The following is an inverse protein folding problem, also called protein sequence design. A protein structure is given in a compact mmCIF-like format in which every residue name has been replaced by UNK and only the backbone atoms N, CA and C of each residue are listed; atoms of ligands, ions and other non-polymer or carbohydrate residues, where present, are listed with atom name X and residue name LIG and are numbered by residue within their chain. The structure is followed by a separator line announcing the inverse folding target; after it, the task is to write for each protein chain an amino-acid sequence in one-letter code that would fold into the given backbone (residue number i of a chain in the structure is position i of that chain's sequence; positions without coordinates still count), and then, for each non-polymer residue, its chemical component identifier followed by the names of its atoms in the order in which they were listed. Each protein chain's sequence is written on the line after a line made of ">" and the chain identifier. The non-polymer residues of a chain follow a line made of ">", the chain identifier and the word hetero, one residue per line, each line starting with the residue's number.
data_IF_185059445173
#
_entry.id   IF_185059445173
#
_cell.length_a   1.000
_cell.length_b   1.000
_cell.length_c   1.000
_cell.angle_alpha   90.00
_cell.angle_beta   90.00
_cell.angle_gamma   90.00
#
_symmetry.space_group_name_H-M   'P 1'
#
loop_
_entity.id
_entity.type
_entity.pdbx_description
1 polymer ?
#
# COMPACT_ATOMS: atom_id res chain seq x y z
N UNK A 1 -24.76 -7.70 3.30
CA UNK A 1 -24.47 -6.38 3.18
C UNK A 1 -22.77 -5.98 3.31
N UNK A 2 -22.13 -4.91 2.54
CA UNK A 2 -21.11 -4.95 2.06
C UNK A 2 -20.25 -3.61 3.26
N UNK A 3 -19.92 -3.88 3.85
CA UNK A 3 -19.06 -2.72 5.12
C UNK A 3 -17.80 -3.09 4.62
N UNK A 4 -17.52 -1.47 4.80
CA UNK A 4 -16.45 -0.90 4.71
C UNK A 4 -15.96 -0.13 5.78
N UNK A 5 -14.66 -0.11 6.80
CA UNK A 5 -14.40 0.82 7.74
C UNK A 5 -13.43 1.61 7.62
N UNK A 6 -13.60 3.13 7.72
CA UNK A 6 -12.83 4.32 8.00
C UNK A 6 -12.46 4.09 9.18
N UNK A 7 -10.69 4.35 9.75
CA UNK A 7 -10.59 4.55 10.93
C UNK A 7 -10.20 5.91 11.14
N UNK A 8 -10.55 6.63 10.23
CA UNK A 8 -10.19 8.44 10.39
C UNK A 8 -8.97 9.19 10.89
N UNK A 9 -8.65 9.59 10.38
CA UNK A 9 -7.34 10.54 10.30
C UNK A 9 -7.44 11.97 11.13
N UNK A 10 -6.86 12.59 12.08
CA UNK A 10 -6.65 14.02 12.74
C UNK A 10 -5.56 14.61 11.97
N UNK A 11 -4.19 14.24 12.13
CA UNK A 11 -2.72 14.58 11.59
C UNK A 11 -2.14 13.55 11.29
N UNK A 12 -0.77 13.69 10.27
CA UNK A 12 0.04 13.26 9.82
C UNK A 12 0.85 12.11 10.72
N UNK A 13 1.33 11.76 12.12
CA UNK A 13 1.67 11.15 13.34
C UNK A 13 0.43 10.21 13.39
N UNK A 14 -0.89 10.74 13.64
CA UNK A 14 -2.03 10.24 14.20
C UNK A 14 -2.40 9.20 12.71
N UNK A 15 -1.99 9.35 11.46
CA UNK A 15 -2.23 8.21 10.81
C UNK A 15 -2.03 6.79 11.37
N UNK A 16 -0.85 6.76 12.20
CA UNK A 16 -0.12 5.38 11.87
C UNK A 16 -1.34 4.34 13.18
N UNK A 17 -2.14 5.35 14.12
CA UNK A 17 -2.53 5.12 14.71
C UNK A 17 -4.40 4.11 14.55
N UNK A 18 -4.65 4.99 13.32
CA UNK A 18 -5.71 4.44 12.07
C UNK A 18 -5.31 3.58 11.79
N UNK A 19 -3.69 3.21 11.06
CA UNK A 19 -3.73 2.11 10.70
C UNK A 19 -3.42 0.66 11.75
N UNK A 20 -2.94 1.03 12.74
CA UNK A 20 -3.39 -0.30 13.46
C UNK A 20 -4.56 -0.74 14.09
N UNK A 21 -5.54 0.65 14.32
CA UNK A 21 -7.21 0.36 14.47
C UNK A 21 -7.69 -0.47 13.12
N UNK A 22 -6.98 -0.44 11.70
CA UNK A 22 -7.44 -0.87 10.36
C UNK A 22 -6.76 -2.90 10.85
N UNK A 23 -5.18 -3.00 11.60
CA UNK A 23 -5.10 -4.40 11.73
C UNK A 23 -6.13 -5.05 12.96
N UNK A 24 -6.37 -4.39 14.08
CA UNK A 24 -7.24 -4.66 15.02
C UNK A 24 -8.65 -5.11 14.29
N UNK A 25 -9.19 -4.38 13.54
CA UNK A 25 -10.39 -4.56 12.83
C UNK A 25 -10.57 -5.77 11.51
N UNK A 26 -8.98 -6.25 10.95
CA UNK A 26 -8.78 -7.24 10.07
C UNK A 26 -8.46 -8.28 11.27
N UNK A 27 -7.71 -8.58 12.50
CA UNK A 27 -7.49 -9.57 13.13
C UNK A 27 -8.56 -10.12 14.04
N UNK A 28 -9.81 -9.18 14.11
CA UNK A 28 -11.19 -9.37 15.05
C UNK A 28 -12.32 -10.10 14.10
N UNK A 29 -12.02 -8.67 12.94
CA UNK A 29 -13.60 -9.14 12.20
C UNK A 29 -13.98 -9.94 10.91
N UNK A 30 -12.15 -9.50 10.20
CA UNK A 30 -12.01 -9.18 9.39
C UNK A 30 -12.34 -8.87 7.84
N UNK A 31 -13.13 -7.33 8.31
CA UNK A 31 -13.80 -6.53 7.77
C UNK A 31 -12.47 -6.10 6.68
N UNK A 32 -12.82 -5.29 5.27
CA UNK A 32 -11.80 -4.33 4.98
C UNK A 32 -11.73 -3.08 5.65
N UNK A 33 -11.02 -2.57 5.68
CA UNK A 33 -10.65 -1.18 6.37
C UNK A 33 -9.46 -0.42 5.41
N UNK A 34 -9.27 1.32 5.74
CA UNK A 34 -8.75 2.02 5.48
C UNK A 34 -8.92 3.01 5.82
N UNK A 35 -8.76 4.24 4.95
CA UNK A 35 -8.95 6.00 5.35
C UNK A 35 -8.62 6.64 5.16
N UNK A 36 -9.25 7.96 4.78
CA UNK A 36 -8.48 9.24 4.48
C UNK A 36 -7.12 9.98 4.88
N UNK A 37 -6.35 8.93 4.79
CA UNK A 37 -4.84 9.61 4.79
C UNK A 37 -4.42 10.79 4.42
N UNK A 38 -4.90 11.69 3.29
CA UNK A 38 -4.82 13.37 2.73
C UNK A 38 -5.02 14.05 4.08
N UNK A 39 -6.16 13.74 4.90
CA UNK A 39 -6.51 14.41 5.91
C UNK A 39 -5.29 14.67 6.73
N UNK A 40 -4.42 13.43 7.17
CA UNK A 40 -3.05 12.76 7.88
C UNK A 40 -2.50 14.53 7.08
N UNK A 41 -2.24 14.48 5.67
CA UNK A 41 -0.88 14.82 5.22
C UNK A 41 -1.68 16.19 4.87
N UNK A 42 -2.52 16.70 4.53
CA UNK A 42 -2.65 17.93 4.37
C UNK A 42 -2.80 19.41 6.15
N UNK A 43 -2.80 17.81 6.95
CA UNK A 43 -2.30 18.96 8.44
C UNK A 43 -1.07 19.50 8.83
N UNK A 44 -0.15 18.75 8.39
CA UNK A 44 0.92 19.63 8.06
C UNK A 44 1.26 21.06 6.97
N UNK A 45 0.79 21.56 7.27
CA UNK A 45 0.96 23.03 6.31
C UNK A 45 2.62 23.49 5.78
N UNK A 46 3.04 23.48 7.09
CA UNK A 46 4.67 24.05 7.46
C UNK A 46 5.89 23.30 6.20
N UNK A 47 4.79 21.99 5.66
CA UNK A 47 6.15 20.88 4.96
C UNK A 47 6.18 22.04 3.32
N UNK A 48 4.90 22.89 3.01
CA UNK A 48 5.21 23.37 1.86
C UNK A 48 6.12 24.52 2.11
N UNK A 49 6.40 25.31 2.91
CA UNK A 49 7.05 26.28 3.04
C UNK A 49 8.63 25.66 3.13
N UNK A 50 9.15 24.32 4.29
CA UNK A 50 9.86 23.86 3.66
C UNK A 50 10.30 23.20 2.71
N UNK A 51 9.73 22.90 1.57
CA UNK A 51 10.02 21.65 0.54
C UNK A 51 9.33 21.76 -0.59
N UNK A 52 8.67 23.42 -0.45
CA UNK A 52 7.93 23.27 -1.55
C UNK A 52 6.87 22.30 -2.29
N UNK A 53 6.15 22.52 -3.20
CA UNK A 53 5.22 21.77 -3.72
C UNK A 53 5.65 20.38 -3.87
N UNK A 54 6.92 20.00 -4.30
CA UNK A 54 6.77 18.85 -4.84
C UNK A 54 7.03 17.79 -3.83
N UNK A 55 8.31 18.59 -2.62
CA UNK A 55 8.25 18.31 -1.55
C UNK A 55 7.21 17.29 -0.51
N UNK A 56 5.83 18.39 -0.95
CA UNK A 56 4.82 18.08 -0.08
C UNK A 56 4.41 17.10 -1.22
N UNK A 57 4.03 16.73 -2.06
CA UNK A 57 3.64 15.77 -3.15
C UNK A 57 4.43 14.38 -2.84
N UNK A 58 5.64 14.64 -2.59
CA UNK A 58 6.97 13.33 -2.36
C UNK A 58 5.99 12.68 -1.06
N UNK A 59 5.74 13.18 0.17
CA UNK A 59 5.37 13.12 1.64
C UNK A 59 3.89 12.66 1.55
N UNK A 60 3.09 13.01 0.42
CA UNK A 60 1.60 12.61 0.59
C UNK A 60 1.70 11.22 -0.27
N UNK A 61 2.66 11.33 -1.31
CA UNK A 61 2.50 9.70 -2.01
C UNK A 61 3.17 8.99 -1.32
N UNK A 62 4.46 9.11 -0.44
CA UNK A 62 4.91 8.26 0.50
C UNK A 62 3.89 7.49 1.87
N UNK A 63 3.00 8.71 2.25
CA UNK A 63 1.83 8.44 3.27
C UNK A 63 1.00 7.31 2.79
N UNK A 64 0.24 7.67 1.29
CA UNK A 64 -0.36 6.82 0.90
C UNK A 64 -0.07 5.79 0.37
N UNK A 65 0.94 5.39 -0.61
CA UNK A 65 2.23 4.13 -0.66
C UNK A 65 1.66 3.15 0.52
N UNK A 66 2.75 4.17 1.72
CA UNK A 66 2.97 3.73 2.85
C UNK A 66 1.68 2.51 3.39
N UNK A 67 1.06 3.20 3.70
CA UNK A 67 -0.72 2.88 4.00
C UNK A 67 -1.56 1.78 3.14
N UNK A 68 -1.00 1.63 2.02
CA UNK A 68 -1.57 0.24 0.96
C UNK A 68 -0.34 -0.96 1.57
N UNK A 69 0.74 -0.31 1.71
CA UNK A 69 1.38 -1.67 2.01
C UNK A 69 1.31 -2.20 3.71
N UNK A 70 0.44 -1.90 4.33
CA UNK A 70 0.57 -1.82 5.91
C UNK A 70 -1.24 -1.97 5.99
N UNK A 71 -1.92 -3.10 6.24
CA UNK A 71 -3.17 -2.82 6.86
C UNK A 71 -4.39 -2.71 6.14
N UNK A 72 -3.82 -1.85 5.09
CA UNK A 72 -5.27 -1.10 4.73
C UNK A 72 -5.76 -1.41 3.51
N UNK A 73 -7.00 -1.45 2.96
CA UNK A 73 -7.41 -1.83 1.36
C UNK A 73 -7.66 -0.92 0.69
N UNK A 74 -7.91 0.34 1.39
CA UNK A 74 -8.41 1.45 0.28
C UNK A 74 -8.15 2.70 1.15
N UNK A 75 -7.87 3.75 0.29
CA UNK A 75 -7.57 4.82 1.00
C UNK A 75 -8.40 6.28 0.27
N UNK A 76 -8.60 6.84 1.09
CA UNK A 76 -9.35 8.30 1.04
C UNK A 76 -8.49 9.34 -0.13
N UNK A 77 -7.97 9.08 -1.02
CA UNK A 77 -6.77 9.90 -1.23
C UNK A 77 -6.87 11.47 -1.74
N UNK A 78 -8.14 12.35 -1.40
CA UNK A 78 -8.47 13.49 -1.24
C UNK A 78 -8.53 14.06 -2.50
N UNK A 79 -8.58 14.98 -3.31
CA UNK A 79 -9.28 15.59 -4.36
C UNK A 79 -8.21 14.85 -5.60
N UNK A 80 -9.38 14.77 -6.56
CA UNK A 80 -9.20 14.24 -7.54
C UNK A 80 -8.05 14.38 -8.40
N UNK A 81 -7.52 15.83 -8.63
CA UNK A 81 -6.24 16.37 -9.26
C UNK A 81 -4.66 15.66 -8.53
N UNK A 82 -4.89 14.70 -7.44
CA UNK A 82 -3.62 14.29 -6.75
C UNK A 82 -3.27 12.81 -7.59
N UNK A 83 -4.81 11.88 -8.01
CA UNK A 83 -4.26 10.44 -8.80
C UNK A 83 -3.34 10.68 -9.25
N UNK A 84 -2.92 11.41 -10.17
CA UNK A 84 -1.56 11.60 -11.44
C UNK A 84 -0.99 10.76 -10.26
N UNK A 85 -0.61 11.96 -9.21
CA UNK A 85 0.84 11.10 -8.14
C UNK A 85 0.51 10.06 -6.84
N UNK A 86 -0.34 9.95 -6.66
CA UNK A 86 -0.96 9.04 -5.49
C UNK A 86 -1.18 7.63 -6.52
N UNK A 87 -2.04 8.00 -7.88
CA UNK A 87 -2.14 5.98 -8.01
C UNK A 87 -0.50 5.39 -8.16
N UNK A 88 0.33 6.02 -9.17
CA UNK A 88 2.09 5.31 -8.64
C UNK A 88 2.55 5.10 -7.65
N UNK A 89 1.75 5.87 -6.60
CA UNK A 89 2.63 5.44 -5.39
C UNK A 89 1.88 3.74 -4.43
N UNK A 90 0.98 4.15 -4.72
CA UNK A 90 0.00 2.97 -4.45
C UNK A 90 0.06 1.59 -5.30
N UNK A 91 0.24 1.80 -6.78
CA UNK A 91 0.97 0.67 -7.66
C UNK A 91 2.28 0.21 -7.11
N UNK A 92 3.24 1.46 -6.61
CA UNK A 92 4.30 1.01 -6.56
C UNK A 92 4.49 0.09 -4.78
N UNK A 93 3.62 0.64 -3.90
CA UNK A 93 3.49 -0.14 -2.86
C UNK A 93 3.03 -1.73 -2.92
N UNK A 94 2.00 -1.64 -3.94
CA UNK A 94 1.30 -2.56 -3.98
C UNK A 94 2.38 -4.13 -4.52
N UNK A 95 2.84 -3.60 -5.64
CA UNK A 95 4.19 -4.57 -6.65
C UNK A 95 5.34 -4.69 -5.21
N UNK A 96 5.55 -3.72 -4.66
CA UNK A 96 6.88 -4.08 -3.93
C UNK A 96 6.02 -5.10 -2.75
N UNK A 97 4.92 -4.83 -1.58
CA UNK A 97 3.96 -5.87 -1.27
C UNK A 97 3.54 -7.17 -1.60
N UNK A 98 3.92 -7.41 -3.15
CA UNK A 98 3.42 -8.35 -4.10
C UNK A 98 4.61 -9.45 -3.56
N UNK A 99 5.77 -8.41 -3.43
CA UNK A 99 7.09 -9.90 -3.61
C UNK A 99 7.26 -10.06 -2.38
N UNK A 100 7.07 -8.99 -0.88
CA UNK A 100 7.31 -9.41 0.14
C UNK A 100 6.66 -10.48 0.39
N UNK A 101 5.37 -10.90 0.22
CA UNK A 101 3.76 -11.70 0.11
C UNK A 101 4.88 -13.06 -0.20
N UNK A 102 5.44 -13.05 -0.80
CA UNK A 102 6.75 -14.31 -1.97
C UNK A 102 7.10 -14.83 -1.22
N UNK A 103 7.94 -13.64 -0.35
CA UNK A 103 8.69 -14.35 0.22
C UNK A 103 8.07 -14.63 1.45
N UNK A 104 7.61 -14.43 1.91
CA UNK A 104 6.83 -15.17 3.02
C UNK A 104 5.85 -16.41 2.82
N UNK A 105 5.30 -16.41 1.28
CA UNK A 105 4.46 -17.56 1.82
C UNK A 105 4.44 -18.20 0.31
N UNK A 106 5.40 -17.74 -0.40
CA UNK A 106 5.75 -18.36 -1.59
C UNK A 106 4.71 -18.36 -2.61
N UNK A 107 4.15 -17.31 -2.45
CA UNK A 107 2.76 -17.40 -3.75
C UNK A 107 2.56 -15.93 -3.86
N UNK A 108 2.31 -15.63 -5.05
CA UNK A 108 1.49 -14.08 -5.34
C UNK A 108 0.22 -14.36 -6.57
N UNK A 109 -0.90 -13.51 -5.52
CA UNK A 109 -2.55 -14.33 -5.60
C UNK A 109 -2.45 -14.43 -7.71
N UNK A 110 -3.30 -15.04 -8.07
CA UNK A 110 -3.54 -15.39 -9.55
C UNK A 110 -4.93 -14.19 -9.85
N UNK A 111 -4.20 -13.36 -9.53
CA UNK A 111 -5.28 -11.83 -9.99
C UNK A 111 -4.80 -11.51 -11.56
N UNK A 112 -4.78 -11.07 -12.24
CA UNK A 112 -4.57 -10.06 -13.59
C UNK A 112 -4.51 -8.79 -13.14
N UNK A 113 -5.07 -8.09 -12.35
CA UNK A 113 -5.38 -6.76 -11.61
C UNK A 113 -4.36 -6.13 -10.76
N UNK A 114 -3.62 -7.36 -10.42
CA UNK A 114 -2.48 -6.72 -9.26
C UNK A 114 -1.18 -5.61 -10.29
N UNK A 115 -0.86 -4.97 -9.61
CA UNK A 115 -0.15 -4.02 -10.40
C UNK A 115 1.43 -4.81 -10.73
N UNK A 116 1.91 -5.75 -10.14
CA UNK A 116 3.45 -6.24 -10.60
C UNK A 116 2.71 -7.26 -11.40
N UNK A 117 1.56 -7.92 -11.97
CA UNK A 117 0.99 -9.16 -12.84
C UNK A 117 0.95 -7.86 -14.44
N UNK A 118 0.48 -6.50 -14.03
CA UNK A 118 0.30 -5.78 -15.42
C UNK A 118 1.12 -5.25 -15.78
N UNK A 119 2.03 -4.28 -14.94
CA UNK A 119 3.53 -4.09 -15.57
C UNK A 119 5.05 -4.78 -15.43
N UNK A 120 5.14 -5.69 -14.71
CA UNK A 120 5.83 -6.61 -13.96
C UNK A 120 5.89 -8.01 -14.34
N UNK A 121 5.25 -8.43 -15.75
CA UNK A 121 4.81 -9.88 -15.94
C UNK A 121 5.93 -10.93 -16.33
N UNK A 122 7.27 -10.12 -16.69
CA UNK A 122 8.35 -11.20 -17.05
C UNK A 122 9.22 -11.31 -15.62
N UNK A 123 8.96 -10.69 -14.81
CA UNK A 123 9.62 -10.39 -13.48
C UNK A 123 8.79 -11.72 -12.63
N UNK A 124 7.72 -11.74 -13.16
CA UNK A 124 6.67 -12.77 -12.14
C UNK A 124 6.87 -14.42 -12.70
N UNK A 125 7.21 -13.88 -13.91
CA UNK A 125 8.09 -15.78 -14.37
C UNK A 125 9.19 -16.16 -14.11
N UNK A 126 10.10 -15.15 -13.97
CA UNK A 126 11.66 -15.26 -13.49
C UNK A 126 11.18 -15.72 -11.89
N UNK A 127 10.36 -14.75 -11.27
CA UNK A 127 10.59 -14.90 -9.67
C UNK A 127 10.57 -16.52 -9.49
N UNK A 128 8.96 -16.91 -10.31
CA UNK A 128 8.85 -18.40 -10.08
C UNK A 128 9.48 -19.84 -10.38
N UNK A 129 10.97 -19.26 -11.27
CA UNK A 129 11.24 -20.33 -12.11
C UNK A 129 12.25 -20.27 -11.03
N UNK A 130 12.73 -19.27 -10.66
CA UNK A 130 13.84 -19.12 -9.64
C UNK A 130 13.54 -19.48 -8.30
N UNK A 131 12.39 -19.66 -7.26
CA UNK A 131 11.64 -20.16 -6.61
C UNK A 131 11.69 -21.84 -6.80
N UNK A 132 11.25 -22.59 -7.77
CA UNK A 132 11.36 -24.05 -8.34
C UNK A 132 12.40 -24.23 -8.22
N UNK A 133 13.64 -23.54 -8.52
CA UNK A 133 15.00 -24.31 -8.75
C UNK A 133 15.46 -24.34 -7.27
N UNK A 134 15.01 -23.12 -6.57
CA UNK A 134 15.85 -23.01 -4.87
C UNK A 134 14.90 -24.12 -3.94
N UNK A 135 13.66 -24.82 -4.39
CA UNK A 135 13.34 -25.42 -3.62
C UNK A 135 13.78 -27.26 -3.79
N UNK A 136 13.88 -27.34 -5.21
CA UNK A 136 14.88 -28.63 -5.53
C UNK A 136 16.25 -28.61 -5.35
N UNK A 137 17.02 -27.75 -4.44
CA UNK A 137 18.44 -28.02 -4.43
C UNK A 137 18.26 -28.39 -2.44
N UNK A 138 16.83 -27.98 -2.13
CA UNK A 138 17.11 -28.51 -0.75
C UNK A 138 16.29 -29.77 -0.38
N UNK A 139 16.23 -30.16 -1.08
CA UNK A 139 15.89 -32.36 -1.14
C UNK A 139 17.29 -33.40 -0.94
N UNK A 140 18.35 -32.60 -0.44
CA UNK A 140 19.68 -33.33 -0.39
C UNK A 140 20.06 -33.12 1.35
#
# INVERSE_FOLDING_TARGET
>A
DTIIVDTSVMNLPSTSFSILANRLIKEKLGLPCGGAYSNGTHMWKESKEMWGLDGFKAMDAVAQGMSTAIWSDFNFYGPIVTAQRIFPAVATAHILMSTFMYDETGKIPDNDNLPIRKFFPDFIVKLLEGGARKKGTSKK
#
